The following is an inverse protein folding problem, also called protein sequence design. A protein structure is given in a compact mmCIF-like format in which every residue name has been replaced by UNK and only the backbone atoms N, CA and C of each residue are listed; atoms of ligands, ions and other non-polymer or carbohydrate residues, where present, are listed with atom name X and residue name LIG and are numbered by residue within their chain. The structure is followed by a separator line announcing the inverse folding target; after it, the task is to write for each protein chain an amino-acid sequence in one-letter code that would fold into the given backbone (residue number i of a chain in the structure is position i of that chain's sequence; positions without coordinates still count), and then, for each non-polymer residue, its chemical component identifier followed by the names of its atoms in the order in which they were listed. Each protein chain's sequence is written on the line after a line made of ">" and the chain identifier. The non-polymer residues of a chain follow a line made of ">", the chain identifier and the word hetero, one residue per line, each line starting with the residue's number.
data_IF_789491928651
#
_entry.id   IF_789491928651
#
_cell.length_a   1.000
_cell.length_b   1.000
_cell.length_c   1.000
_cell.angle_alpha   90.00
_cell.angle_beta   90.00
_cell.angle_gamma   90.00
#
_symmetry.space_group_name_H-M   'P 1'
#
loop_
_entity.id
_entity.type
_entity.pdbx_description
1 polymer ?
#
# COMPACT_ATOMS: atom_id res chain seq x y z
N UNK A 1 1.65 -2.81 -8.14
CA UNK A 1 0.98 -4.22 -8.39
C UNK A 1 0.43 -4.38 -7.13
N UNK A 2 -0.78 -4.26 -7.13
CA UNK A 2 -1.34 -4.61 -5.37
C UNK A 2 -2.62 -5.31 -5.35
N UNK A 3 -2.39 -6.83 -4.82
CA UNK A 3 -3.88 -7.81 -4.52
C UNK A 3 -4.88 -6.78 -4.06
N UNK A 4 -5.81 -6.60 -4.30
CA UNK A 4 -7.13 -5.68 -4.31
C UNK A 4 -7.97 -6.66 -3.43
N UNK A 5 -8.13 -6.33 -2.20
CA UNK A 5 -9.71 -6.94 -1.60
C UNK A 5 -10.57 -6.18 -1.01
N UNK A 6 -11.76 -6.00 -1.02
CA UNK A 6 -12.76 -5.68 -0.51
C UNK A 6 -12.89 -5.99 1.43
N UNK A 7 -12.48 -5.26 2.11
CA UNK A 7 -12.38 -6.08 3.63
C UNK A 7 -13.64 -6.38 4.16
N UNK A 8 -13.82 -7.22 4.77
CA UNK A 8 -15.12 -7.93 5.25
C UNK A 8 -15.18 -7.34 6.91
N UNK A 9 -14.11 -7.48 7.35
CA UNK A 9 -13.55 -6.92 8.86
C UNK A 9 -11.97 -6.26 8.69
N UNK A 10 -11.98 -5.22 9.54
CA UNK A 10 -10.72 -4.88 9.75
C UNK A 10 -10.36 -5.50 10.97
N UNK A 11 -8.68 -5.95 11.15
CA UNK A 11 -8.06 -6.30 11.88
C UNK A 11 -7.07 -6.48 12.59
N UNK A 12 -7.01 -6.44 13.95
CA UNK A 12 -5.98 -6.02 14.85
C UNK A 12 -6.05 -4.91 15.71
N UNK A 13 -4.98 -4.26 16.43
CA UNK A 13 -5.02 -3.45 17.61
C UNK A 13 -4.99 -2.12 16.95
N UNK A 14 -4.27 -2.06 15.88
CA UNK A 14 -3.65 -0.46 14.83
C UNK A 14 -3.96 -0.89 13.22
N UNK A 15 -4.63 0.42 12.75
CA UNK A 15 -4.57 0.28 11.55
C UNK A 15 -3.84 1.07 10.28
N UNK A 16 -3.45 0.46 9.26
CA UNK A 16 -2.26 1.27 8.71
C UNK A 16 -3.40 1.79 6.98
N UNK A 17 -3.25 3.08 6.62
CA UNK A 17 -3.99 3.87 5.81
C UNK A 17 -2.13 4.27 5.21
N UNK A 18 -3.00 4.63 3.51
CA UNK A 18 -1.92 5.17 2.86
C UNK A 18 -2.86 5.83 1.40
N UNK A 19 -2.60 6.93 0.90
CA UNK A 19 -3.21 7.41 -0.06
C UNK A 19 -2.15 7.20 -1.22
N UNK A 20 -2.28 6.04 -2.42
CA UNK A 20 -0.57 6.35 -3.42
C UNK A 20 -0.96 7.20 -4.01
N UNK A 21 0.12 7.67 -4.39
CA UNK A 21 0.48 8.85 -5.76
C UNK A 21 1.01 7.82 -6.99
N UNK A 22 -0.58 7.51 -7.33
CA UNK A 22 -0.93 6.98 -8.73
C UNK A 22 -2.30 7.16 -9.34
N UNK A 23 -1.70 7.91 -10.44
CA UNK A 23 -3.27 8.72 -10.93
C UNK A 23 -3.78 6.88 -11.12
N UNK A 24 -3.33 6.50 -11.78
CA UNK A 24 -4.11 5.09 -12.12
C UNK A 24 -5.02 4.36 -11.17
N UNK A 25 -4.24 4.67 -10.27
CA UNK A 25 -4.97 3.54 -8.54
C UNK A 25 -5.95 4.54 -8.22
N UNK A 26 -5.94 5.51 -8.02
CA UNK A 26 -6.68 6.77 -7.88
C UNK A 26 -7.86 6.71 -8.65
N UNK A 27 -8.01 6.61 -9.62
CA UNK A 27 -9.30 6.53 -10.56
C UNK A 27 -9.95 5.30 -10.51
N UNK A 28 -9.31 3.85 -10.24
CA UNK A 28 -9.44 2.67 -9.68
C UNK A 28 -10.12 2.61 -8.39
N UNK A 29 -9.77 3.37 -7.21
CA UNK A 29 -10.15 3.66 -5.85
C UNK A 29 -11.49 4.42 -6.08
N UNK A 30 -11.67 5.42 -6.44
CA UNK A 30 -12.71 6.29 -6.94
C UNK A 30 -13.80 5.61 -7.37
N UNK A 31 -13.60 4.68 -8.87
CA UNK A 31 -14.67 4.10 -9.29
C UNK A 31 -15.34 2.56 -8.34
N UNK A 32 -14.61 2.15 -7.37
CA UNK A 32 -14.59 1.74 -6.50
C UNK A 32 -15.21 2.10 -5.37
N UNK A 33 -15.61 2.98 -5.31
CA UNK A 33 -16.18 3.90 -4.29
C UNK A 33 -15.89 3.20 -2.57
N UNK A 34 -14.89 2.55 -2.25
CA UNK A 34 -14.51 2.12 -0.65
C UNK A 34 -13.18 1.61 -0.82
N UNK A 35 -12.68 2.18 0.41
CA UNK A 35 -11.24 1.58 1.22
C UNK A 35 -10.60 0.07 0.52
N UNK A 36 -9.57 -0.05 -0.06
CA UNK A 36 -8.76 -1.31 -1.42
C UNK A 36 -7.93 -1.61 0.36
N UNK A 37 -8.55 -2.84 1.08
CA UNK A 37 -7.34 -3.73 2.03
C UNK A 37 -6.00 -4.13 0.62
N UNK A 38 -4.95 -4.06 0.58
CA UNK A 38 -3.54 -4.58 0.16
C UNK A 38 -2.51 -5.03 1.00
N UNK A 39 -1.89 -5.63 0.92
CA UNK A 39 -0.78 -6.65 0.49
C UNK A 39 0.17 -6.08 -0.21
N UNK A 40 1.85 -6.52 -0.07
CA UNK A 40 2.70 -6.89 -0.71
C UNK A 40 1.93 -7.68 -2.06
N UNK A 41 2.61 -7.60 -3.16
CA UNK A 41 1.96 -8.89 -4.17
C UNK A 41 2.76 -9.65 -4.51
N UNK A 42 3.64 -10.34 -3.40
CA UNK A 42 4.01 -11.67 -3.44
C UNK A 42 3.57 -12.59 -2.56
N UNK A 43 4.19 -14.11 -3.12
CA UNK A 43 4.14 -15.12 -2.31
C UNK A 43 5.01 -15.11 -0.76
N UNK A 44 4.55 -15.63 0.51
CA UNK A 44 5.19 -15.38 1.75
C UNK A 44 6.91 -15.64 1.73
N UNK A 45 7.42 -14.58 1.57
CA UNK A 45 9.18 -14.77 1.48
C UNK A 45 9.95 -14.40 0.77
N UNK A 46 9.10 -14.31 -0.16
CA UNK A 46 9.13 -13.92 -1.71
C UNK A 46 9.42 -12.34 -2.41
N UNK A 47 10.46 -11.71 -2.93
CA UNK A 47 10.27 -10.48 -3.15
C UNK A 47 8.74 -10.25 -3.87
N UNK A 48 8.23 -8.82 -3.73
CA UNK A 48 7.36 -8.10 -4.96
C UNK A 48 7.41 -8.29 -6.19
N UNK A 49 6.25 -8.98 -6.49
CA UNK A 49 6.20 -8.46 -7.93
C UNK A 49 6.03 -7.19 -8.72
N UNK A 50 6.89 -6.91 -9.64
CA UNK A 50 6.80 -5.47 -10.03
C UNK A 50 6.78 -4.99 -12.04
N UNK A 51 5.96 -6.59 -12.08
CA UNK A 51 5.49 -6.20 -13.90
C UNK A 51 4.37 -7.24 -13.77
N UNK A 52 3.01 -6.87 -14.68
CA UNK A 52 1.97 -7.71 -14.44
C UNK A 52 2.47 -9.22 -15.39
N UNK A 53 3.10 -9.40 -15.44
CA UNK A 53 3.59 -10.46 -16.03
C UNK A 53 4.42 -11.74 -14.87
N UNK A 54 5.16 -10.85 -13.88
CA UNK A 54 5.96 -11.59 -13.13
C UNK A 54 4.53 -11.71 -12.23
N UNK A 55 3.56 -10.96 -11.94
CA UNK A 55 2.66 -11.38 -11.30
C UNK A 55 1.63 -12.97 -11.53
N UNK A 56 0.99 -12.91 -12.95
CA UNK A 56 0.56 -13.71 -13.60
C UNK A 56 1.57 -14.87 -13.23
N UNK A 57 2.68 -15.37 -13.38
CA UNK A 57 3.37 -16.70 -12.70
C UNK A 57 3.35 -16.74 -11.56
N UNK A 58 3.63 -15.65 -10.87
CA UNK A 58 3.45 -16.13 -9.24
C UNK A 58 2.53 -16.04 -8.46
N UNK A 59 1.61 -15.59 -9.26
CA UNK A 59 0.29 -15.52 -8.33
C UNK A 59 -1.28 -15.73 -9.60
N UNK A 60 -0.69 -15.89 -10.91
CA UNK A 60 -2.10 -15.68 -11.20
C UNK A 60 -3.15 -16.98 -11.78
N UNK A 61 -3.12 -17.83 -11.03
CA UNK A 61 -3.80 -18.89 -10.73
C UNK A 61 -4.97 -18.33 -9.28
N UNK A 62 -4.37 -17.58 -8.89
CA UNK A 62 -5.00 -17.41 -7.26
C UNK A 62 -5.67 -16.01 -7.52
N UNK A 63 -5.50 -15.38 -8.44
CA UNK A 63 -6.15 -13.76 -8.77
C UNK A 63 -7.16 -14.11 -10.08
N UNK A 64 -8.28 -13.30 -9.90
CA UNK A 64 -9.77 -13.49 -10.11
C UNK A 64 -9.29 -12.49 -11.44
N UNK A 65 -8.41 -11.45 -11.64
CA UNK A 65 -8.50 -10.27 -11.81
C UNK A 65 -6.66 -9.63 -11.70
N UNK A 66 -5.88 -9.39 -12.70
CA UNK A 66 -4.85 -8.52 -12.91
C UNK A 66 -4.93 -7.52 -14.35
N UNK A 67 -4.48 -6.73 -13.59
CA UNK A 67 -4.51 -5.72 -14.39
C UNK A 67 -3.11 -4.46 -14.26
N UNK A 68 -2.70 -5.27 -15.93
CA UNK A 68 -0.89 -4.53 -15.93
C UNK A 68 -1.21 -3.48 -16.65
N UNK A 69 -0.54 -2.45 -15.88
CA UNK A 69 -0.45 -0.66 -16.27
C UNK A 69 0.74 -0.86 -16.34
N UNK A 70 1.72 -1.96 -16.71
CA UNK A 70 3.55 -1.32 -16.86
C UNK A 70 4.05 -1.88 -15.49
N UNK A 71 5.19 -1.82 -15.43
CA UNK A 71 6.17 -1.78 -14.45
C UNK A 71 6.17 -0.70 -13.51
N UNK A 72 6.08 -1.50 -11.95
CA UNK A 72 6.12 -0.47 -11.10
C UNK A 72 7.20 0.12 -10.94
N UNK A 73 7.16 1.99 -10.90
CA UNK A 73 7.67 2.83 -10.73
C UNK A 73 8.78 2.82 -8.97
N UNK A 74 7.80 2.53 -8.43
CA UNK A 74 8.26 2.16 -6.90
C UNK A 74 9.45 1.46 -7.01
N UNK A 75 10.77 1.98 -6.22
CA UNK A 75 11.79 1.49 -5.68
C UNK A 75 11.97 0.81 -4.54
N UNK A 76 10.74 0.98 -3.62
CA UNK A 76 11.22 1.31 -2.44
C UNK A 76 9.56 1.17 -1.54
N UNK A 77 9.44 0.30 -0.60
CA UNK A 77 7.87 0.68 0.14
C UNK A 77 7.99 2.03 0.60
N UNK A 78 6.32 2.05 1.22
CA UNK A 78 6.02 3.35 1.58
C UNK A 78 6.57 3.38 3.29
N UNK A 79 6.93 4.76 3.59
CA UNK A 79 7.53 5.01 4.86
C UNK A 79 6.42 4.62 5.73
N UNK A 80 6.65 3.76 6.89
CA UNK A 80 5.52 3.18 7.89
C UNK A 80 5.68 4.14 9.17
N UNK A 81 4.36 5.24 8.92
CA UNK A 81 5.29 5.53 10.98
C UNK A 81 3.35 5.39 12.16
N UNK A 82 3.86 4.94 12.87
CA UNK A 82 2.50 4.87 14.11
C UNK A 82 2.58 5.94 15.08
N UNK A 83 1.38 6.07 15.05
CA UNK A 83 0.71 7.37 16.46
C UNK A 83 -0.20 6.49 17.18
N UNK A 84 0.26 6.89 18.37
CA UNK A 84 -0.46 6.20 19.55
C UNK A 84 -0.87 7.58 20.29
N UNK A 85 -1.61 8.15 20.52
CA UNK A 85 -1.68 9.69 21.05
C UNK A 85 -0.48 10.73 20.37
N UNK A 86 -0.57 11.63 21.27
CA UNK A 86 1.03 11.93 21.14
C UNK A 86 2.04 11.68 20.88
N UNK A 87 2.42 9.73 21.02
CA UNK A 87 3.65 9.45 20.65
C UNK A 87 3.87 9.13 19.32
N UNK A 88 4.37 9.00 18.50
CA UNK A 88 5.04 8.56 16.96
C UNK A 88 6.45 7.77 16.88
N UNK A 89 6.58 6.82 16.44
CA UNK A 89 7.15 6.03 15.71
C UNK A 89 7.40 5.27 14.50
N UNK A 90 8.30 5.23 13.52
CA UNK A 90 8.94 5.17 12.56
C UNK A 90 8.89 3.57 12.49
N UNK A 91 8.02 2.59 11.90
CA UNK A 91 8.22 1.61 11.62
C UNK A 91 8.86 0.88 10.66
N UNK A 92 8.74 1.66 9.56
CA UNK A 92 9.72 1.32 8.26
C UNK A 92 9.98 2.49 7.69
N UNK A 93 11.20 2.99 7.07
CA UNK A 93 11.67 3.44 6.19
C UNK A 93 11.69 3.02 4.78
N UNK A 94 11.32 4.22 4.57
CA UNK A 94 10.84 3.74 2.52
C UNK A 94 11.14 5.20 2.13
N UNK A 95 9.88 4.90 0.97
CA UNK A 95 9.97 6.26 -0.11
C UNK A 95 9.90 7.71 0.51
N UNK A 96 8.96 7.76 1.78
CA UNK A 96 9.23 9.14 1.77
C UNK A 96 10.09 9.47 2.83
N UNK A 97 10.68 10.48 2.93
CA UNK A 97 11.41 11.71 3.75
C UNK A 97 11.21 11.23 4.99
N UNK A 98 12.01 10.81 5.86
CA UNK A 98 11.63 10.78 7.43
C UNK A 98 11.54 12.27 8.40
N UNK A 99 12.42 13.07 7.91
CA UNK A 99 12.79 14.30 8.37
C UNK A 99 11.27 15.07 8.43
N UNK A 100 11.05 15.72 9.76
CA UNK A 100 9.72 16.15 9.96
C UNK A 100 8.73 15.28 9.98
N UNK A 101 8.41 13.72 10.10
CA UNK A 101 7.36 12.98 10.10
C UNK A 101 7.06 12.48 11.19
N UNK A 102 7.88 12.98 12.84
CA UNK A 102 7.48 12.77 13.98
C UNK A 102 7.13 13.93 14.74
N UNK A 103 6.79 15.16 14.09
CA UNK A 103 6.38 16.41 14.36
C UNK A 103 4.86 16.32 14.36
N UNK A 104 4.20 16.23 15.47
CA UNK A 104 2.98 16.16 15.33
C UNK A 104 2.42 17.41 14.61
N UNK A 105 1.14 16.76 13.54
CA UNK A 105 0.51 18.19 12.61
C UNK A 105 0.18 19.17 12.94
N UNK A 106 1.33 20.43 12.33
CA UNK A 106 0.54 21.68 12.84
C UNK A 106 -1.05 21.57 12.35
N UNK A 107 -1.88 21.75 13.72
CA UNK A 107 -3.18 21.89 13.17
C UNK A 107 -3.54 22.02 11.79
N UNK A 108 -4.25 21.14 11.27
CA UNK A 108 -4.84 21.00 9.65
C UNK A 108 -5.66 22.24 9.59
N UNK A 109 -5.29 22.53 8.64
CA UNK A 109 -6.43 24.64 7.94
C UNK A 109 -7.90 24.07 8.57
#
# INVERSE_FOLDING_TARGET
>A
ILPVRKPDRWGGADQAFRVPDNEFLAKVMESFGEPVLSTSANRKGEPPARSGQELEKNLGKTLPLIIDAGPSQAKEPSTLVRWIGEKSEILRVGAYPTEGLLDPPSEAP
#
